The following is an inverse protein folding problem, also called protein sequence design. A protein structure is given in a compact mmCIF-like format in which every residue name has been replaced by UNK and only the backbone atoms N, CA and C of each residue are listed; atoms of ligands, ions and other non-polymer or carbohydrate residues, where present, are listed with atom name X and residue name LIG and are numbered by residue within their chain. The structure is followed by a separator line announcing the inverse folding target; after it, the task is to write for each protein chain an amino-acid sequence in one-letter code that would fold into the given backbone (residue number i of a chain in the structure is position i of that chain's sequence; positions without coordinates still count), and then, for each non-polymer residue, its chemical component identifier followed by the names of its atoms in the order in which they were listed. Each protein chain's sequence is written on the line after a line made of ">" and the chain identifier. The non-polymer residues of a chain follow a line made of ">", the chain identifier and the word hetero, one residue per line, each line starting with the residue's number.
data_IF_477517256192
#
_entry.id   IF_477517256192
#
_cell.length_a   1.000
_cell.length_b   1.000
_cell.length_c   1.000
_cell.angle_alpha   90.00
_cell.angle_beta   90.00
_cell.angle_gamma   90.00
#
_symmetry.space_group_name_H-M   'P 1'
#
loop_
_entity.id
_entity.type
_entity.pdbx_description
1 polymer ?
#
# COMPACT_ATOMS: atom_id res chain seq x y z
N UNK A 1 -23.86 13.13 -7.98
CA UNK A 1 -22.41 13.09 -7.65
C UNK A 1 -21.98 11.87 -7.32
N UNK A 2 -21.58 10.79 -8.43
CA UNK A 2 -21.05 9.46 -7.80
C UNK A 2 -20.07 9.47 -6.92
N UNK A 3 -20.30 8.38 -6.40
CA UNK A 3 -19.46 8.21 -4.91
C UNK A 3 -18.93 6.91 -4.32
N UNK A 4 -17.91 6.41 -3.74
CA UNK A 4 -18.12 5.52 -2.97
C UNK A 4 -18.24 5.60 -1.63
N UNK A 5 -18.42 4.37 -0.91
CA UNK A 5 -18.98 4.05 0.56
C UNK A 5 -17.87 2.87 0.94
N UNK A 6 -16.73 3.31 1.16
CA UNK A 6 -15.84 2.63 2.25
C UNK A 6 -15.46 2.02 3.38
N UNK A 7 -15.79 0.82 3.54
CA UNK A 7 -15.14 0.33 5.03
C UNK A 7 -13.68 0.18 4.99
N UNK A 8 -13.44 0.98 6.34
CA UNK A 8 -12.41 1.49 6.47
C UNK A 8 -11.74 0.53 7.72
N UNK A 9 -10.51 0.04 7.61
CA UNK A 9 -10.70 -1.56 8.82
C UNK A 9 -9.07 -1.94 8.91
N UNK A 10 -8.86 -1.59 10.42
CA UNK A 10 -7.61 -2.18 10.64
C UNK A 10 -7.50 -3.86 10.40
N UNK A 11 -6.51 -4.44 10.23
CA UNK A 11 -6.45 -5.76 10.04
C UNK A 11 -5.70 -6.76 11.10
N UNK A 12 -5.44 -6.13 12.13
CA UNK A 12 -4.75 -7.10 13.38
C UNK A 12 -5.88 -6.69 14.22
N UNK A 13 -6.38 -5.82 14.38
CA UNK A 13 -7.37 -4.76 15.37
C UNK A 13 -8.73 -4.72 14.29
N UNK A 14 -9.63 -5.53 14.03
CA UNK A 14 -10.89 -5.20 13.05
C UNK A 14 -11.65 -4.88 13.76
N UNK A 15 -11.90 -4.79 14.75
CA UNK A 15 -12.91 -3.86 16.07
C UNK A 15 -13.17 -2.75 15.57
N UNK A 16 -11.29 -1.90 15.27
CA UNK A 16 -11.54 -0.68 14.93
C UNK A 16 -11.84 -0.28 13.35
N UNK A 17 -12.76 0.39 13.03
CA UNK A 17 -12.90 0.26 11.40
C UNK A 17 -14.02 1.87 11.47
N UNK A 18 -13.44 2.35 10.29
CA UNK A 18 -14.55 3.48 9.97
C UNK A 18 -15.45 3.64 8.76
N UNK A 19 -16.31 4.29 8.96
CA UNK A 19 -17.07 4.09 7.49
C UNK A 19 -17.17 5.82 6.39
N UNK A 20 -16.36 5.67 5.43
CA UNK A 20 -16.59 7.46 5.01
C UNK A 20 -17.12 7.14 3.32
N UNK A 21 -17.13 8.14 2.83
CA UNK A 21 -18.52 8.59 1.73
C UNK A 21 -17.16 9.26 0.90
N UNK A 22 -16.72 8.97 -0.43
CA UNK A 22 -15.69 9.67 -1.14
C UNK A 22 -16.20 10.12 -2.40
N UNK A 23 -15.60 10.56 -3.03
CA UNK A 23 -16.22 10.79 -3.97
C UNK A 23 -15.52 10.06 -5.54
N UNK A 24 -16.04 9.59 -6.58
CA UNK A 24 -15.75 7.92 -7.40
C UNK A 24 -13.97 8.74 -8.45
N UNK A 25 -13.83 10.14 -8.44
CA UNK A 25 -12.55 10.61 -8.99
C UNK A 25 -11.25 11.20 -7.59
N UNK A 26 -11.45 10.57 -6.18
CA UNK A 26 -10.56 10.83 -5.51
C UNK A 26 -9.55 9.94 -5.54
N UNK A 27 -8.23 10.45 -6.05
CA UNK A 27 -6.80 10.01 -5.64
C UNK A 27 -6.32 9.33 -4.25
N UNK A 28 -5.74 8.53 -5.02
CA UNK A 28 -4.79 7.45 -3.58
C UNK A 28 -4.19 8.90 -2.11
N UNK A 29 -3.56 10.10 -3.06
CA UNK A 29 -3.08 10.74 -2.10
C UNK A 29 -3.71 11.38 -1.42
N UNK A 30 -5.18 11.77 -1.52
CA UNK A 30 -6.61 12.25 -0.57
C UNK A 30 -7.19 10.88 0.23
N UNK A 31 -6.75 9.93 -0.68
CA UNK A 31 -7.87 8.39 -0.11
C UNK A 31 -6.66 8.97 1.41
N UNK A 32 -5.50 8.62 1.25
CA UNK A 32 -4.66 8.42 2.55
C UNK A 32 -4.79 9.63 3.68
N UNK A 33 -5.01 10.73 3.40
CA UNK A 33 -5.71 12.18 3.97
C UNK A 33 -6.66 11.54 4.87
N UNK A 34 -8.15 10.99 3.74
CA UNK A 34 -9.09 10.84 4.70
C UNK A 34 -9.05 10.01 5.52
N UNK A 35 -7.93 8.63 5.54
CA UNK A 35 -7.94 7.49 6.18
C UNK A 35 -7.04 8.26 7.74
N UNK A 36 -5.92 9.03 7.31
CA UNK A 36 -5.49 8.93 8.43
C UNK A 36 -6.49 10.67 9.50
N UNK A 37 -7.01 11.10 8.55
CA UNK A 37 -8.01 11.77 9.82
C UNK A 37 -9.13 10.87 10.80
N UNK A 38 -9.49 10.10 9.61
CA UNK A 38 -10.54 9.46 10.34
C UNK A 38 -10.27 7.68 11.28
N UNK A 39 -9.05 7.58 11.16
CA UNK A 39 -8.68 7.13 12.39
C UNK A 39 -7.92 8.12 13.04
N UNK A 40 -7.49 9.11 13.60
CA UNK A 40 -7.21 10.03 13.94
C UNK A 40 -5.68 9.84 14.40
N UNK A 41 -4.66 9.71 13.01
CA UNK A 41 -3.21 9.56 12.48
C UNK A 41 -2.87 10.83 12.27
N UNK A 42 -1.58 11.15 12.07
CA UNK A 42 -0.70 12.37 11.91
C UNK A 42 0.15 11.95 10.81
N UNK A 43 0.17 11.42 9.89
CA UNK A 43 1.10 10.84 8.63
C UNK A 43 2.35 11.04 8.87
N UNK A 44 2.71 10.52 10.14
CA UNK A 44 4.26 10.47 10.51
C UNK A 44 5.09 9.63 10.26
N UNK A 45 4.55 7.93 8.92
CA UNK A 45 4.92 6.84 8.15
C UNK A 45 4.48 7.54 6.63
N UNK A 46 5.36 6.30 6.21
CA UNK A 46 5.28 6.13 4.28
C UNK A 46 4.12 5.45 4.33
N UNK A 47 3.46 5.61 3.72
CA UNK A 47 2.46 4.39 3.07
C UNK A 47 2.48 4.22 1.47
N UNK A 48 1.47 3.33 1.34
CA UNK A 48 0.95 2.74 -0.03
C UNK A 48 -0.25 1.78 -0.16
N UNK A 49 -0.75 1.99 -1.22
CA UNK A 49 -2.10 1.40 -1.62
C UNK A 49 -1.31 0.01 -2.49
N UNK A 50 -2.03 -1.52 -2.16
CA UNK A 50 -1.98 -2.20 -2.99
C UNK A 50 -3.49 -3.45 -3.08
N UNK A 51 -3.43 -3.93 -3.58
CA UNK A 51 -4.68 -5.28 -3.81
C UNK A 51 -4.19 -6.47 -3.69
N UNK A 52 -4.88 -7.42 -3.64
CA UNK A 52 -4.40 -8.91 -3.43
C UNK A 52 -4.55 -9.31 -5.29
N UNK A 53 -5.47 -9.00 -5.99
CA UNK A 53 -5.76 -9.00 -7.30
C UNK A 53 -4.52 -8.17 -8.35
N UNK A 54 -4.11 -7.35 -7.81
CA UNK A 54 -3.31 -6.17 -8.54
C UNK A 54 -1.85 -6.14 -8.30
N UNK A 55 -0.69 -6.51 -8.76
CA UNK A 55 0.47 -6.39 -8.32
C UNK A 55 1.24 -5.00 -8.24
N UNK A 56 0.50 -4.19 -8.47
CA UNK A 56 0.61 -2.58 -8.93
C UNK A 56 0.72 -2.14 -7.47
N UNK A 57 1.35 -1.35 -6.98
CA UNK A 57 1.77 -0.33 -5.73
C UNK A 57 1.50 0.92 -6.20
N UNK A 58 0.31 1.99 -5.41
CA UNK A 58 0.43 3.37 -5.42
C UNK A 58 0.90 3.70 -4.09
N UNK A 59 1.95 5.03 -4.12
CA UNK A 59 2.86 5.19 -2.97
C UNK A 59 3.37 6.66 -3.90
N UNK A 60 3.62 7.61 -3.04
CA UNK A 60 3.81 8.64 -3.24
C UNK A 60 6.10 8.83 -2.71
N UNK A 61 6.22 7.70 -1.71
CA UNK A 61 7.50 7.51 -2.01
C UNK A 61 8.13 8.06 -2.58
N UNK A 62 8.62 8.61 -2.65
CA UNK A 62 10.43 9.53 -3.89
C UNK A 62 10.95 8.95 -4.04
N UNK A 63 11.61 8.19 -2.97
CA UNK A 63 12.68 7.47 -2.79
C UNK A 63 12.08 5.83 -4.06
N UNK A 64 11.08 4.91 -3.58
CA UNK A 64 10.72 3.90 -3.94
C UNK A 64 10.24 4.27 -5.91
N UNK A 65 9.99 5.75 -6.17
CA UNK A 65 9.56 6.17 -7.76
C UNK A 65 10.88 6.35 -8.38
N UNK A 66 11.80 7.04 -7.41
CA UNK A 66 13.29 7.07 -8.01
C UNK A 66 13.78 5.75 -7.91
N UNK A 67 13.63 4.85 -7.18
CA UNK A 67 14.49 3.39 -7.57
C UNK A 67 14.09 2.67 -8.90
N UNK A 68 12.85 2.79 -8.82
CA UNK A 68 11.17 2.30 -10.02
C UNK A 68 11.97 2.99 -11.15
N UNK A 69 12.31 4.43 -11.10
CA UNK A 69 12.79 5.02 -12.14
C UNK A 69 14.42 4.62 -12.71
N UNK A 70 15.19 4.25 -11.91
CA UNK A 70 16.37 4.08 -11.96
C UNK A 70 16.53 2.59 -13.10
N UNK A 71 15.80 1.37 -12.43
CA UNK A 71 15.93 0.28 -12.90
C UNK A 71 15.31 0.32 -14.16
N UNK A 72 14.28 1.02 -14.88
CA UNK A 72 13.49 1.25 -16.13
C UNK A 72 14.67 1.71 -16.78
N UNK A 73 15.42 2.69 -16.25
CA UNK A 73 16.58 3.17 -17.56
C UNK A 73 17.83 2.21 -17.88
N UNK A 74 17.95 1.35 -17.11
CA UNK A 74 18.86 0.27 -16.73
C UNK A 74 18.38 -1.34 -16.45
N UNK A 75 18.01 -1.75 -17.99
CA UNK A 75 17.11 -2.68 -17.93
C UNK A 75 18.41 -3.92 -17.64
N UNK A 76 19.22 -3.97 -18.05
CA UNK A 76 20.53 -4.98 -17.13
C UNK A 76 20.37 -5.07 -15.86
N UNK A 77 20.76 -4.20 -14.97
CA UNK A 77 20.59 -4.05 -13.68
C UNK A 77 19.24 -4.31 -12.98
N UNK A 78 18.35 -4.12 -13.67
CA UNK A 78 16.94 -5.08 -13.46
C UNK A 78 16.62 -6.43 -13.93
N UNK A 79 16.97 -6.73 -14.87
CA UNK A 79 17.31 -8.61 -14.93
C UNK A 79 18.28 -8.98 -13.91
N UNK A 80 19.07 -8.51 -13.59
CA UNK A 80 20.22 -8.90 -12.73
C UNK A 80 19.29 -9.19 -11.04
N UNK A 81 18.90 -8.15 -10.79
CA UNK A 81 18.12 -7.36 -9.45
C UNK A 81 16.66 -9.05 -9.52
N UNK A 82 16.28 -9.11 -10.47
CA UNK A 82 15.11 -10.69 -10.62
C UNK A 82 15.76 -11.81 -11.11
N UNK A 83 17.10 -11.65 -11.23
CA UNK A 83 18.20 -13.38 -11.01
C UNK A 83 17.99 -13.40 -9.77
N UNK A 84 18.59 -12.35 -8.79
CA UNK A 84 19.12 -12.51 -7.57
C UNK A 84 17.99 -12.52 -6.55
N UNK A 85 16.51 -11.61 -6.72
CA UNK A 85 15.65 -11.83 -6.54
C UNK A 85 14.86 -12.21 -7.13
N UNK A 86 14.68 -13.39 -7.39
CA UNK A 86 13.60 -13.65 -8.33
C UNK A 86 11.91 -14.04 -7.33
N UNK A 87 11.17 -13.27 -7.75
CA UNK A 87 10.02 -12.56 -6.85
C UNK A 87 9.10 -13.69 -7.28
N UNK A 88 9.56 -14.94 -6.88
CA UNK A 88 8.31 -16.36 -7.11
C UNK A 88 7.21 -15.59 -6.71
N UNK A 89 5.97 -16.20 -7.40
CA UNK A 89 4.69 -16.13 -7.35
C UNK A 89 4.34 -16.29 -5.35
N UNK A 90 5.09 -17.46 -4.97
CA UNK A 90 5.20 -17.97 -3.89
C UNK A 90 5.74 -17.46 -2.95
N UNK A 91 6.71 -16.24 -3.12
CA UNK A 91 7.62 -15.56 -2.32
C UNK A 91 6.82 -14.06 -2.17
N UNK A 92 5.89 -13.87 -3.57
CA UNK A 92 4.90 -12.61 -3.19
C UNK A 92 4.05 -13.01 -2.17
N UNK A 93 3.08 -14.04 -2.33
CA UNK A 93 2.27 -14.60 -1.61
C UNK A 93 2.89 -14.33 -0.09
N UNK A 94 4.06 -15.53 0.14
CA UNK A 94 4.65 -15.49 1.99
C UNK A 94 4.65 -13.56 1.98
N UNK A 95 5.20 -13.15 0.93
CA UNK A 95 5.05 -11.58 1.90
C UNK A 95 3.92 -10.39 2.08
N UNK A 96 3.16 -11.03 0.88
CA UNK A 96 1.46 -10.63 1.46
C UNK A 96 0.64 -11.28 2.76
N UNK A 97 1.30 -12.34 2.66
CA UNK A 97 1.17 -13.36 4.40
C UNK A 97 1.63 -12.96 5.69
N UNK A 98 3.37 -12.04 5.41
CA UNK A 98 4.03 -11.55 6.68
C UNK A 98 3.62 -9.86 6.44
N UNK A 99 2.95 -9.41 5.45
CA UNK A 99 2.30 -8.22 5.27
C UNK A 99 1.34 -8.43 6.48
N UNK A 100 0.65 -9.15 6.05
CA UNK A 100 -0.98 -9.74 6.55
C UNK A 100 -0.66 -9.98 8.35
N UNK A 101 0.40 -10.16 8.93
CA UNK A 101 0.81 -9.97 10.47
C UNK A 101 1.84 -9.54 10.77
N UNK A 102 2.17 -8.34 10.77
CA UNK A 102 3.76 -7.71 10.96
C UNK A 102 3.85 -8.40 12.34
N UNK A 103 5.09 -7.94 13.20
CA UNK A 103 5.51 -8.42 14.51
C UNK A 103 5.56 -6.16 15.32
N UNK A 104 4.47 -6.47 16.26
CA UNK A 104 4.04 -5.64 16.58
C UNK A 104 5.06 -4.39 16.14
N UNK A 105 4.89 -3.12 15.59
CA UNK A 105 5.49 -1.81 14.64
C UNK A 105 4.57 -1.52 14.03
N UNK A 106 3.66 -0.19 14.74
CA UNK A 106 2.85 1.01 14.28
C UNK A 106 2.76 0.94 12.94
N UNK A 107 2.49 0.32 11.89
CA UNK A 107 2.21 0.85 10.63
C UNK A 107 0.73 -0.23 10.47
N UNK A 108 -0.35 0.72 10.92
CA UNK A 108 -1.47 0.03 10.72
C UNK A 108 -1.65 -0.52 9.45
N UNK A 109 -1.39 -1.25 8.71
CA UNK A 109 -2.25 -1.75 7.23
C UNK A 109 -3.66 -1.54 7.52
N UNK A 110 -4.24 -0.57 6.57
CA UNK A 110 -5.45 -0.58 6.43
C UNK A 110 -5.95 -1.54 5.00
N UNK A 111 -6.74 -2.02 5.68
CA UNK A 111 -7.71 -2.48 4.18
C UNK A 111 -9.17 -1.72 4.24
N UNK A 112 -8.68 -1.56 3.04
CA UNK A 112 -10.41 -0.38 2.23
C UNK A 112 -10.89 -0.98 1.22
#
# INVERSE_FOLDING_TARGET
>A
MEGYQLRIALKEIPAVWRRVRVPAGITFRTLHRVIQFAMGWQDCHLHDFSSDDDPTVYTDNSEAIEEYEYYLKNPEELARVHEVYPRDADEIERQREDRQHPPAVRQAKVCV
#
